data_IF_016474506659
#
_entry.id   IF_016474506659
#
_cell.length_a   1.000
_cell.length_b   1.000
_cell.length_c   1.000
_cell.angle_alpha   90.00
_cell.angle_beta   90.00
_cell.angle_gamma   90.00
#
_symmetry.space_group_name_H-M   'P 1'
#
loop_
_entity.id
_entity.type
_entity.pdbx_description
1 polymer ?
#
# COMPACT_ATOMS: atom_id res chain seq x y z
N UNK A 1 10.06 -3.77 -15.36
CA UNK A 1 9.68 -4.18 -14.18
C UNK A 1 9.51 -2.91 -13.18
N UNK A 2 8.39 -2.09 -12.61
CA UNK A 2 8.46 -1.61 -11.45
C UNK A 2 8.07 -2.33 -10.11
N UNK A 3 8.24 -1.15 -9.08
CA UNK A 3 7.55 -1.60 -7.65
C UNK A 3 6.70 -0.80 -7.50
N UNK A 4 5.84 -1.09 -6.53
CA UNK A 4 5.10 -0.12 -5.60
C UNK A 4 4.80 -1.00 -4.30
N UNK A 5 5.57 0.43 -3.52
CA UNK A 5 5.54 0.22 -2.06
C UNK A 5 5.49 1.63 -1.21
N UNK A 6 5.15 1.82 -0.11
CA UNK A 6 5.41 2.80 1.08
C UNK A 6 5.49 2.39 2.36
N UNK A 7 4.54 2.79 3.08
CA UNK A 7 4.22 2.82 4.52
C UNK A 7 3.12 3.18 4.97
N UNK A 8 2.62 2.92 6.24
CA UNK A 8 1.29 1.89 6.70
C UNK A 8 1.53 3.10 8.17
N UNK A 9 0.70 4.02 8.61
CA UNK A 9 0.81 4.18 9.67
C UNK A 9 -0.40 4.98 10.44
N UNK A 10 -0.18 4.84 11.75
CA UNK A 10 -1.44 5.76 12.48
C UNK A 10 -1.22 6.79 12.67
N UNK A 11 -2.28 7.58 12.34
CA UNK A 11 -2.05 9.14 12.10
C UNK A 11 -2.77 9.72 13.92
N UNK A 12 -1.83 10.49 14.49
CA UNK A 12 -2.35 10.14 16.09
C UNK A 12 -2.66 11.70 16.13
N UNK A 13 -2.26 12.49 15.42
CA UNK A 13 -3.00 13.71 16.07
C UNK A 13 -4.38 14.03 14.84
N UNK A 14 -4.45 13.15 13.79
CA UNK A 14 -5.88 13.13 13.37
C UNK A 14 -5.69 14.59 11.99
N UNK A 15 -4.30 14.49 11.36
CA UNK A 15 -4.08 16.00 10.67
C UNK A 15 -4.16 15.27 8.85
N UNK A 16 -4.06 14.48 8.74
CA UNK A 16 -3.47 13.73 7.59
C UNK A 16 -2.87 13.65 7.24
N UNK A 17 -1.42 14.43 7.25
CA UNK A 17 -0.07 13.86 7.09
C UNK A 17 0.68 12.83 7.70
N UNK A 18 1.97 12.79 7.40
CA UNK A 18 2.73 11.58 7.48
C UNK A 18 3.80 12.58 8.51
N UNK A 19 3.80 12.83 9.61
CA UNK A 19 4.51 13.31 10.54
C UNK A 19 5.78 12.87 12.18
N UNK A 20 6.31 13.60 12.34
CA UNK A 20 7.33 12.79 13.65
C UNK A 20 6.12 12.22 15.32
N UNK A 21 4.76 12.77 14.72
CA UNK A 21 4.13 12.50 15.87
C UNK A 21 3.71 11.21 15.41
N UNK A 22 3.44 10.55 14.33
CA UNK A 22 2.93 9.34 13.94
C UNK A 22 3.86 8.37 14.09
N UNK A 23 3.38 6.54 14.16
CA UNK A 23 3.37 5.53 14.56
C UNK A 23 3.49 4.89 13.07
N UNK A 24 4.45 3.53 13.13
CA UNK A 24 4.27 2.68 11.78
C UNK A 24 2.96 1.65 12.83
N UNK A 25 2.49 1.26 10.95
CA UNK A 25 1.55 0.21 11.83
C UNK A 25 2.23 -1.19 10.95
N UNK A 26 2.90 -1.62 11.71
CA UNK A 26 2.73 -3.25 11.91
C UNK A 26 1.99 -4.11 11.10
N UNK A 27 2.30 -4.95 10.72
CA UNK A 27 1.21 -5.94 10.36
C UNK A 27 -0.15 -5.58 9.71
N UNK A 28 -0.44 -4.83 8.94
CA UNK A 28 -1.68 -4.59 7.85
C UNK A 28 -1.10 -5.45 6.69
N UNK A 29 -1.92 -5.96 6.15
CA UNK A 29 -2.00 -6.58 5.21
C UNK A 29 -3.05 -5.51 3.68
N UNK A 30 -2.33 -6.04 2.63
CA UNK A 30 -2.01 -5.41 1.62
C UNK A 30 -1.91 -5.93 0.54
N UNK A 31 -3.19 -5.30 -0.39
CA UNK A 31 -3.32 -6.19 -1.70
C UNK A 31 -3.14 -5.07 -2.84
N UNK A 32 -2.65 -5.44 -4.42
CA UNK A 32 -2.71 -5.05 -5.28
C UNK A 32 -3.26 -5.54 -6.30
N UNK A 33 -4.21 -4.59 -7.15
CA UNK A 33 -4.67 -5.08 -8.51
C UNK A 33 -4.34 -3.87 -9.69
N UNK A 34 -4.68 -4.62 -10.93
CA UNK A 34 -3.73 -4.34 -12.17
C UNK A 34 -5.14 -3.06 -12.80
N UNK A 35 -4.81 -2.29 -13.57
CA UNK A 35 -5.75 -1.50 -14.19
C UNK A 35 -7.53 -1.98 -14.68
N UNK A 36 -7.27 -2.98 -14.70
CA UNK A 36 -8.55 -4.11 -14.91
C UNK A 36 -9.44 -4.16 -13.86
N UNK A 37 -8.60 -4.11 -12.32
CA UNK A 37 -9.25 -4.48 -11.21
C UNK A 37 -9.04 -5.97 -10.79
N UNK A 38 -8.20 -6.77 -11.49
CA UNK A 38 -8.12 -8.00 -11.19
C UNK A 38 -6.62 -7.97 -10.30
N UNK A 39 -6.00 -9.17 -9.98
CA UNK A 39 -5.59 -9.87 -9.15
C UNK A 39 -4.09 -9.26 -10.29
N UNK A 40 -2.80 -8.96 -10.15
CA UNK A 40 -1.63 -8.68 -10.66
C UNK A 40 -0.68 -10.28 -11.21
N UNK A 41 -0.38 -10.09 -12.35
CA UNK A 41 0.67 -11.24 -12.27
C UNK A 41 1.92 -10.75 -12.50
N UNK A 42 3.07 -10.92 -11.56
CA UNK A 42 4.84 -10.33 -11.77
C UNK A 42 5.40 -10.79 -13.40
N UNK A 43 6.64 -10.08 -13.62
CA UNK A 43 6.63 -9.88 -14.66
C UNK A 43 7.53 -11.69 -15.12
N UNK A 44 7.33 -12.30 -14.50
CA UNK A 44 7.57 -13.92 -14.17
C UNK A 44 6.11 -14.64 -14.74
N UNK A 45 5.06 -14.26 -14.59
CA UNK A 45 3.63 -14.55 -14.57
C UNK A 45 3.17 -15.30 -13.44
N UNK A 46 3.65 -15.30 -12.63
CA UNK A 46 3.05 -15.52 -11.10
C UNK A 46 2.32 -14.42 -10.02
N UNK A 47 1.11 -15.15 -9.63
CA UNK A 47 0.46 -13.73 -9.27
C UNK A 47 1.51 -13.47 -8.12
N UNK A 48 0.57 -12.46 -7.85
CA UNK A 48 1.25 -11.11 -6.90
C UNK A 48 0.15 -11.15 -5.55
N UNK A 49 0.85 -12.05 -4.59
CA UNK A 49 0.17 -12.10 -3.49
C UNK A 49 0.41 -10.91 -2.58
N UNK A 50 -0.83 -11.12 -1.35
CA UNK A 50 -0.79 -9.83 -0.19
C UNK A 50 0.52 -10.01 0.36
N UNK A 51 1.10 -8.33 0.51
CA UNK A 51 1.83 -8.10 1.35
C UNK A 51 1.46 -7.82 2.80
N UNK A 52 2.32 -7.87 4.10
CA UNK A 52 2.33 -6.96 5.26
C UNK A 52 3.46 -6.40 5.43
N UNK A 53 2.87 -5.38 5.86
CA UNK A 53 4.04 -4.10 6.34
C UNK A 53 5.10 -4.42 7.72
N UNK A 54 6.10 -4.77 7.31
CA UNK A 54 7.00 -4.71 8.76
C UNK A 54 6.79 -3.62 10.07
N UNK A 55 8.29 -3.85 10.45
CA UNK A 55 8.34 -3.41 11.87
C UNK A 55 8.63 -1.78 11.73
N UNK A 56 9.12 -1.41 10.44
CA UNK A 56 8.60 -0.38 10.27
C UNK A 56 7.72 0.61 9.55
N UNK A 57 6.80 -0.15 9.58
CA UNK A 57 4.98 0.06 8.55
C UNK A 57 5.60 0.23 7.09
N UNK A 58 6.82 -0.83 7.05
CA UNK A 58 6.53 -0.41 5.37
C UNK A 58 6.24 -1.91 4.57
N UNK A 59 5.78 -1.45 3.22
CA UNK A 59 5.21 -2.36 2.40
C UNK A 59 5.91 -2.34 0.91
N UNK A 60 6.00 -3.67 0.23
CA UNK A 60 6.61 -3.39 -1.09
C UNK A 60 5.91 -4.64 -2.16
N UNK A 61 5.25 -3.79 -3.15
CA UNK A 61 4.97 -5.26 -4.43
C UNK A 61 6.02 -4.94 -5.61
N UNK A 62 7.16 -6.14 -5.38
CA UNK A 62 8.35 -5.94 -6.41
C UNK A 62 7.88 -6.59 -8.28
N UNK A 63 8.41 -6.78 -9.00
CA UNK A 63 8.84 -7.29 -9.86
C UNK A 63 7.13 -7.39 -10.63
N UNK A 64 6.61 -6.05 -10.90
CA UNK A 64 5.54 -5.87 -11.46
C UNK A 64 5.69 -5.58 -12.76
N UNK A 65 4.68 -5.31 -13.67
CA UNK A 65 4.56 -5.49 -15.34
C UNK A 65 4.83 -3.73 -15.25
N UNK A 66 5.45 -2.99 -16.49
CA UNK A 66 5.20 -1.86 -16.86
C UNK A 66 3.91 -1.57 -17.57
N UNK A 67 2.99 -0.68 -17.12
CA UNK A 67 1.59 -0.49 -17.57
C UNK A 67 1.66 0.57 -18.57
N UNK A 68 0.66 1.01 -19.28
CA UNK A 68 0.54 2.05 -20.23
C UNK A 68 0.44 3.54 -19.27
N UNK A 69 0.72 4.58 -19.70
CA UNK A 69 0.83 5.81 -18.77
C UNK A 69 -0.52 5.77 -18.58
N UNK A 70 -1.32 5.70 -18.76
CA UNK A 70 -3.00 6.38 -18.67
C UNK A 70 -3.66 5.09 -17.24
N UNK A 71 -2.72 3.80 -17.42
CA UNK A 71 -3.10 3.09 -16.85
C UNK A 71 -2.54 3.12 -15.18
N UNK A 72 -3.38 2.22 -14.45
CA UNK A 72 -2.60 2.35 -12.78
C UNK A 72 -2.75 1.28 -12.35
N UNK A 73 -1.68 1.16 -10.98
CA UNK A 73 -2.15 -0.29 -10.06
C UNK A 73 -3.20 0.64 -9.37
N UNK A 74 -4.01 0.03 -8.04
CA UNK A 74 -4.46 0.18 -7.18
C UNK A 74 -3.85 -0.96 -5.77
N UNK A 75 -3.86 0.20 -4.86
CA UNK A 75 -3.01 -0.61 -3.69
C UNK A 75 -4.69 -0.74 -3.18
N UNK A 76 -5.10 -1.94 -1.64
CA UNK A 76 -6.22 -1.52 -1.04
C UNK A 76 -6.26 -2.42 0.38
N UNK A 77 -5.81 -1.95 1.48
CA UNK A 77 -5.67 -1.93 2.76
C UNK A 77 -6.76 -3.20 3.11
N UNK A 78 -6.49 -4.38 3.17
CA UNK A 78 -7.41 -5.55 3.38
C UNK A 78 -7.28 -5.72 4.82
N UNK A 79 -6.60 -5.59 5.54
CA UNK A 79 -7.12 -5.54 6.99
C UNK A 79 -5.94 -4.74 7.75
N UNK A 80 -5.90 -4.75 9.03
CA UNK A 80 -4.86 -3.56 10.23
C UNK A 80 -5.29 -4.50 11.44
N UNK A 81 -3.95 -4.48 12.13
CA UNK A 81 -4.19 -4.89 13.50
C UNK A 81 -4.49 -4.04 14.77
N UNK A 82 -6.12 -3.76 14.28
CA UNK A 82 -6.52 -3.20 15.83
C UNK A 82 -7.79 -2.15 14.71
N UNK A 83 -8.72 -1.55 15.69
CA UNK A 83 -9.71 -1.02 15.10
C UNK A 83 -9.23 1.12 14.96
N UNK A 84 -8.58 0.95 13.30
CA UNK A 84 -8.29 1.88 12.95
C UNK A 84 -9.01 2.61 11.74
N UNK A 85 -9.45 3.72 11.54
CA UNK A 85 -10.21 4.25 10.51
C UNK A 85 -9.21 5.14 9.58
N UNK A 86 -9.29 5.13 8.52
CA UNK A 86 -8.73 6.00 7.68
C UNK A 86 -8.80 7.37 8.18
N UNK A 87 -7.46 8.06 8.07
CA UNK A 87 -7.29 9.61 7.89
C UNK A 87 -7.66 9.86 7.00
N UNK A 88 -7.93 11.79 7.21
CA UNK A 88 -8.06 12.58 5.85
C UNK A 88 -7.20 12.20 4.64
N UNK A 89 -7.70 11.93 3.74
CA UNK A 89 -7.11 11.41 2.33
C UNK A 89 -6.30 12.97 1.72
N UNK A 90 -5.35 13.00 1.10
CA UNK A 90 -5.24 14.11 0.05
C UNK A 90 -5.00 15.04 0.72
N UNK A 91 -4.05 14.92 1.91
CA UNK A 91 -3.38 16.39 3.03
C UNK A 91 -1.82 16.96 2.25
N UNK A 92 -1.30 15.59 2.45
CA UNK A 92 0.17 15.61 1.87
C UNK A 92 0.53 15.67 0.32
N UNK A 93 1.49 16.15 0.39
CA UNK A 93 2.16 15.85 -1.16
C UNK A 93 2.21 14.59 -2.15
#
# INVERSE_FOLDING_TARGET
>A
EVSVGDYVWFDVNKDGLQDATDRPIVGAVLKITGPDGQPVKDVNGDLVGDVTTDASGKYLFEKLPVIGDDEKYTVTVVSVPGDYIPTKPEVGD
#
